data_IF_552596381536
#
_entry.id   IF_552596381536
#
_cell.length_a   1.000
_cell.length_b   1.000
_cell.length_c   1.000
_cell.angle_alpha   90.00
_cell.angle_beta   90.00
_cell.angle_gamma   90.00
#
_symmetry.space_group_name_H-M   'P 1'
#
loop_
_entity.id
_entity.type
_entity.pdbx_description
1 polymer ?
#
# COMPACT_ATOMS: atom_id res chain seq x y z
N UNK A 1 -38.34 40.73 20.84
CA UNK A 1 -39.25 39.65 20.33
C UNK A 1 -38.65 38.54 19.27
N UNK A 2 -38.71 37.15 19.91
CA UNK A 2 -38.26 36.15 19.45
C UNK A 2 -38.68 35.97 18.41
N UNK A 3 -37.57 35.44 17.42
CA UNK A 3 -38.00 34.66 16.45
C UNK A 3 -37.69 32.98 16.37
N UNK A 4 -38.59 32.47 16.44
CA UNK A 4 -38.21 30.97 17.20
C UNK A 4 -38.27 30.46 15.49
N UNK A 5 -37.08 28.82 15.61
CA UNK A 5 -37.14 28.26 14.22
C UNK A 5 -38.83 27.32 14.49
N UNK A 6 -38.57 26.62 12.59
CA UNK A 6 -39.45 25.63 12.62
C UNK A 6 -38.65 25.10 11.47
N UNK A 7 -37.61 24.01 12.12
CA UNK A 7 -37.30 22.97 10.37
C UNK A 7 -38.06 22.16 10.94
N UNK A 8 -38.60 21.45 10.09
CA UNK A 8 -39.69 20.53 9.88
C UNK A 8 -38.65 19.35 8.96
N UNK A 9 -38.10 18.14 10.11
CA UNK A 9 -37.74 16.85 9.93
C UNK A 9 -38.91 15.58 9.17
N UNK A 10 -38.71 15.48 8.09
CA UNK A 10 -39.68 14.17 7.32
C UNK A 10 -39.01 13.23 7.18
N UNK A 11 -39.11 11.76 8.04
CA UNK A 11 -38.99 10.84 7.81
C UNK A 11 -38.99 10.14 6.64
N UNK A 12 -38.26 8.96 6.44
CA UNK A 12 -38.79 8.16 5.36
C UNK A 12 -38.19 7.01 5.50
N UNK A 13 -38.51 6.22 6.37
CA UNK A 13 -38.22 4.23 6.45
C UNK A 13 -39.10 3.67 5.37
N UNK A 14 -38.61 2.39 4.96
CA UNK A 14 -39.02 1.32 4.42
C UNK A 14 -38.59 0.96 2.76
N UNK A 15 -37.70 0.19 2.57
CA UNK A 15 -38.15 -1.66 2.42
C UNK A 15 -37.33 -2.18 1.99
N UNK A 16 -37.31 -3.40 2.94
CA UNK A 16 -36.57 -4.85 2.89
C UNK A 16 -37.31 -5.81 2.19
N UNK A 17 -36.99 -6.33 0.78
CA UNK A 17 -37.84 -7.43 0.75
C UNK A 17 -37.04 -8.88 -0.03
N UNK A 18 -36.77 -9.39 0.57
CA UNK A 18 -36.52 -10.78 0.65
C UNK A 18 -37.23 -11.82 -0.39
N UNK A 19 -36.36 -12.64 -1.29
CA UNK A 19 -36.47 -13.72 -1.89
C UNK A 19 -35.47 -14.85 -2.35
N UNK A 20 -35.17 -15.36 -1.58
CA UNK A 20 -35.43 -17.10 -1.61
C UNK A 20 -34.65 -17.33 -3.34
N UNK A 21 -34.68 -18.52 -2.95
CA UNK A 21 -33.07 -19.69 -3.74
C UNK A 21 -34.17 -20.23 -4.48
N UNK A 22 -33.39 -21.41 -5.62
CA UNK A 22 -34.05 -22.48 -6.19
C UNK A 22 -32.56 -22.56 -7.34
N UNK A 23 -32.04 -23.80 -7.20
CA UNK A 23 -32.37 -24.95 -6.54
C UNK A 23 -32.49 -25.97 -7.99
N UNK A 24 -31.53 -26.17 -8.64
CA UNK A 24 -31.34 -27.20 -9.58
C UNK A 24 -30.17 -27.69 -9.92
N UNK A 25 -30.54 -29.04 -10.21
CA UNK A 25 -29.56 -29.84 -9.74
C UNK A 25 -29.14 -30.89 -11.16
N UNK A 26 -28.32 -31.89 -11.32
CA UNK A 26 -27.62 -33.02 -13.00
C UNK A 26 -26.99 -32.01 -13.53
N UNK A 27 -25.78 -33.21 -14.38
CA UNK A 27 -25.64 -34.51 -14.04
C UNK A 27 -24.48 -34.89 -14.49
N UNK A 28 -23.72 -35.91 -14.61
CA UNK A 28 -22.33 -36.50 -14.91
C UNK A 28 -22.48 -37.14 -16.13
N UNK A 29 -22.24 -36.50 -17.28
CA UNK A 29 -20.88 -37.14 -18.64
C UNK A 29 -20.53 -36.48 -19.66
N UNK A 30 -19.33 -36.43 -19.64
CA UNK A 30 -18.27 -36.35 -21.44
C UNK A 30 -17.28 -35.51 -20.34
N UNK A 31 -15.89 -36.29 -20.25
CA UNK A 31 -14.98 -36.42 -20.24
C UNK A 31 -14.53 -36.94 -21.43
N UNK A 32 -13.78 -36.35 -22.39
CA UNK A 32 -12.99 -37.18 -23.28
C UNK A 32 -12.88 -36.06 -24.75
N UNK A 33 -11.41 -35.62 -25.15
CA UNK A 33 -11.10 -35.18 -26.77
C UNK A 33 -11.60 -33.67 -26.45
N UNK A 34 -9.93 -33.19 -26.71
CA UNK A 34 -8.82 -32.76 -27.13
C UNK A 34 -8.00 -31.71 -26.85
N UNK A 35 -7.07 -33.12 -27.01
CA UNK A 35 -5.26 -32.27 -27.44
C UNK A 35 -5.22 -33.06 -28.79
N UNK A 36 -5.03 -31.76 -29.43
CA UNK A 36 -4.41 -31.85 -30.61
C UNK A 36 -4.65 -30.82 -31.44
N UNK A 37 -3.81 -29.02 -31.59
CA UNK A 37 -3.54 -28.33 -32.73
C UNK A 37 -3.17 -27.08 -32.19
N UNK A 38 -2.12 -26.63 -32.63
CA UNK A 38 -1.18 -25.37 -33.15
C UNK A 38 -0.22 -25.10 -31.94
N UNK A 39 1.06 -26.26 -32.15
CA UNK A 39 2.70 -25.84 -32.61
C UNK A 39 2.43 -25.22 -34.07
N UNK A 40 2.67 -24.32 -34.38
CA UNK A 40 3.15 -24.06 -35.96
C UNK A 40 3.02 -22.22 -36.23
N UNK A 41 3.59 -21.19 -35.70
CA UNK A 41 4.14 -19.73 -36.46
C UNK A 41 5.34 -19.50 -36.05
N UNK A 42 6.55 -19.60 -36.39
CA UNK A 42 7.98 -18.76 -36.45
C UNK A 42 7.98 -18.05 -37.56
N UNK A 43 8.28 -16.62 -37.65
CA UNK A 43 8.96 -15.87 -38.52
C UNK A 43 8.64 -15.08 -39.19
N UNK A 44 8.83 -13.92 -39.20
CA UNK A 44 9.60 -12.99 -40.16
C UNK A 44 9.18 -11.45 -40.00
N UNK A 45 10.16 -10.61 -39.34
CA UNK A 45 10.09 -9.43 -39.27
C UNK A 45 11.41 -8.63 -39.47
N UNK A 46 11.75 -7.62 -40.31
CA UNK A 46 12.88 -7.35 -40.48
C UNK A 46 13.67 -6.12 -39.63
N UNK A 47 14.79 -6.23 -39.72
CA UNK A 47 15.60 -5.01 -38.72
C UNK A 47 14.92 -3.84 -39.07
N UNK A 48 14.61 -2.38 -38.74
CA UNK A 48 14.63 -1.30 -38.99
C UNK A 48 15.64 -0.41 -38.62
N UNK A 49 16.49 0.35 -38.74
CA UNK A 49 17.93 1.55 -38.50
C UNK A 49 17.38 1.75 -36.72
N UNK A 50 17.93 1.40 -35.95
CA UNK A 50 18.15 1.90 -34.47
C UNK A 50 18.94 3.23 -34.58
N UNK A 51 18.41 4.21 -34.22
CA UNK A 51 19.85 5.10 -34.04
C UNK A 51 20.73 4.76 -32.74
N UNK A 52 21.76 4.80 -32.76
CA UNK A 52 22.63 4.43 -31.76
C UNK A 52 22.31 5.75 -30.52
N UNK A 53 21.81 5.75 -29.62
CA UNK A 53 22.29 6.41 -28.45
C UNK A 53 23.29 6.03 -27.86
N UNK A 54 24.68 6.62 -27.77
CA UNK A 54 25.64 6.71 -26.91
C UNK A 54 25.37 6.41 -25.98
N UNK A 55 25.38 5.53 -24.73
CA UNK A 55 25.12 5.42 -23.56
C UNK A 55 26.61 6.15 -23.09
N UNK A 56 26.77 7.84 -22.73
CA UNK A 56 27.64 8.02 -21.97
C UNK A 56 28.37 7.12 -20.57
N UNK A 57 29.39 6.55 -21.06
CA UNK A 57 30.00 5.63 -19.50
C UNK A 57 30.10 6.15 -18.46
N UNK A 58 29.37 6.01 -17.70
CA UNK A 58 29.65 5.97 -16.03
C UNK A 58 30.71 5.89 -16.21
N UNK A 59 31.47 6.39 -15.86
CA UNK A 59 33.07 6.44 -15.23
C UNK A 59 32.82 5.91 -13.89
N UNK A 60 32.94 4.71 -13.18
CA UNK A 60 32.70 3.80 -12.23
C UNK A 60 33.98 4.48 -11.74
N UNK A 61 33.98 5.26 -10.59
CA UNK A 61 34.81 5.17 -9.35
C UNK A 61 35.57 4.63 -8.76
N UNK A 62 36.79 4.09 -9.24
CA UNK A 62 37.82 3.28 -8.32
C UNK A 62 37.32 3.01 -7.08
N UNK A 63 37.54 1.27 -7.38
CA UNK A 63 37.11 0.90 -5.63
C UNK A 63 38.22 1.30 -4.53
N UNK A 64 37.37 1.84 -3.66
CA UNK A 64 38.57 2.46 -2.45
C UNK A 64 39.48 1.27 -2.02
N UNK A 65 40.53 1.88 -2.08
CA UNK A 65 41.59 0.56 -2.15
C UNK A 65 41.51 0.23 -0.67
N UNK A 66 41.30 -1.39 -0.49
CA UNK A 66 41.23 -1.84 1.10
C UNK A 66 42.61 -2.05 1.19
N UNK A 67 43.51 -1.23 1.02
CA UNK A 67 45.15 -1.50 1.67
C UNK A 67 45.60 -0.48 2.50
N UNK A 68 44.66 0.06 3.66
CA UNK A 68 45.47 0.58 4.98
C UNK A 68 45.26 -0.41 6.06
N UNK A 69 46.29 -0.93 6.25
CA UNK A 69 47.04 -1.87 7.33
C UNK A 69 46.69 -0.79 8.25
N UNK A 70 45.50 -0.77 9.02
CA UNK A 70 45.58 -0.16 10.54
C UNK A 70 46.67 -0.78 11.07
N UNK A 71 47.88 -0.84 11.41
CA UNK A 71 48.81 -0.75 12.28
C UNK A 71 48.39 -0.17 13.78
N UNK A 72 47.64 -1.24 14.39
CA UNK A 72 47.22 -1.08 15.94
C UNK A 72 48.66 -1.25 16.89
N UNK A 73 49.21 -0.11 16.54
CA UNK A 73 50.02 0.95 17.77
C UNK A 73 49.09 0.81 18.96
N UNK A 74 49.40 -0.55 19.68
CA UNK A 74 48.85 -0.56 21.00
C UNK A 74 49.65 0.29 22.11
N UNK A 75 48.74 1.53 22.61
CA UNK A 75 49.41 2.60 23.59
C UNK A 75 50.35 1.59 24.56
N UNK A 76 51.64 1.77 24.28
CA UNK A 76 52.07 1.54 25.63
C UNK A 76 51.53 2.01 26.66
N UNK A 77 50.57 1.49 27.49
CA UNK A 77 50.57 2.19 28.76
C UNK A 77 51.39 1.89 29.97
N UNK A 78 52.44 2.95 30.31
CA UNK A 78 52.97 3.12 31.64
C UNK A 78 52.98 2.38 32.53
N UNK A 79 53.59 1.46 32.60
CA UNK A 79 52.92 0.47 34.19
C UNK A 79 53.73 0.94 35.26
N UNK A 80 53.33 2.41 35.56
CA UNK A 80 52.72 2.43 37.19
C UNK A 80 52.27 1.13 38.03
N UNK A 81 53.09 0.28 38.29
CA UNK A 81 51.98 -0.65 39.60
C UNK A 81 52.40 0.14 41.02
N UNK A 82 51.93 1.82 40.82
CA UNK A 82 52.06 2.10 42.46
C UNK A 82 51.10 0.45 42.97
N UNK A 83 51.42 -0.38 43.80
CA UNK A 83 50.54 -0.86 44.98
C UNK A 83 49.95 -0.37 45.14
N UNK A 84 48.76 0.33 45.69
CA UNK A 84 47.29 0.55 45.46
C UNK A 84 47.49 -0.24 47.04
N UNK A 85 48.13 -0.17 47.62
CA UNK A 85 47.21 -1.15 49.14
C UNK A 85 45.57 -0.71 49.56
N UNK A 86 45.14 -1.39 49.26
CA UNK A 86 44.11 -1.27 49.12
C UNK A 86 43.61 -1.38 50.90
N UNK A 87 43.56 0.04 51.33
CA UNK A 87 43.61 0.57 52.49
C UNK A 87 41.59 -0.05 53.09
N UNK A 88 42.42 -1.37 54.39
CA UNK A 88 41.15 -2.03 55.10
C UNK A 88 40.32 -0.91 55.40
N UNK A 89 39.29 -1.00 55.44
CA UNK A 89 38.02 0.07 55.90
C UNK A 89 37.99 -0.99 57.73
N UNK A 90 37.82 -2.13 57.76
CA UNK A 90 37.36 -2.96 58.82
C UNK A 90 37.09 -2.18 59.90
N UNK A 91 38.17 -1.62 60.56
CA UNK A 91 38.61 -1.07 61.94
C UNK A 91 38.70 0.67 61.45
N UNK A 92 37.46 0.92 60.57
CA UNK A 92 37.56 2.25 60.82
C UNK A 92 36.15 2.94 61.89
N UNK A 93 36.46 3.69 62.76
CA UNK A 93 35.67 3.65 64.12
C UNK A 93 34.26 4.87 63.30
N UNK A 94 34.67 5.61 62.30
CA UNK A 94 33.57 6.27 61.86
C UNK A 94 32.79 5.10 60.62
N UNK A 95 33.13 4.28 60.24
CA UNK A 95 32.19 3.70 59.80
C UNK A 95 31.69 2.53 60.46
N UNK A 96 31.78 1.95 61.91
CA UNK A 96 31.77 1.18 62.45
C UNK A 96 30.67 1.97 63.27
N UNK A 97 31.20 3.17 63.73
CA UNK A 97 29.28 3.89 64.34
C UNK A 97 28.38 4.25 63.43
N UNK A 98 28.59 4.25 62.02
CA UNK A 98 27.81 4.93 60.78
C UNK A 98 26.91 3.21 61.00
N UNK A 99 27.65 2.52 60.65
CA UNK A 99 26.51 0.59 60.42
C UNK A 99 25.75 1.03 61.99
N UNK A 100 26.09 0.85 62.96
CA UNK A 100 25.12 0.66 64.28
C UNK A 100 24.74 1.33 64.07
N UNK A 101 24.30 3.13 63.81
CA UNK A 101 23.77 4.02 63.73
C UNK A 101 22.58 3.67 62.68
N UNK A 102 22.82 3.47 61.51
CA UNK A 102 21.79 2.64 60.72
C UNK A 102 21.19 1.36 61.13
N UNK A 103 21.81 0.11 61.72
CA UNK A 103 20.97 -0.56 62.35
C UNK A 103 20.39 -0.64 63.12
N UNK A 104 20.45 0.69 64.51
CA UNK A 104 19.43 0.97 65.19
C UNK A 104 17.95 1.73 64.39
N UNK A 105 18.12 2.14 63.27
CA UNK A 105 17.03 3.05 62.27
C UNK A 105 17.47 4.38 62.26
N UNK A 106 19.21 4.59 62.29
CA UNK A 106 19.15 5.70 61.95
C UNK A 106 19.10 6.16 60.51
N UNK A 107 18.69 7.06 60.32
CA UNK A 107 18.57 8.17 59.13
C UNK A 107 19.61 8.37 57.97
N UNK A 108 19.74 8.07 56.58
CA UNK A 108 21.36 8.27 56.20
C UNK A 108 20.81 9.37 55.41
N UNK A 109 19.54 10.16 55.10
CA UNK A 109 19.88 11.44 54.48
C UNK A 109 20.99 12.94 54.77
N UNK A 110 21.39 12.83 56.10
CA UNK A 110 22.26 13.56 56.54
C UNK A 110 23.39 13.19 56.40
N UNK A 111 23.62 12.24 55.94
CA UNK A 111 25.14 11.80 55.84
C UNK A 111 26.07 12.16 54.46
N UNK A 112 27.01 12.33 54.47
CA UNK A 112 27.89 13.06 53.05
C UNK A 112 28.08 12.40 52.11
N UNK A 113 28.24 12.16 50.88
CA UNK A 113 28.04 11.19 49.62
C UNK A 113 29.27 10.10 49.93
N UNK A 114 30.12 11.23 50.15
CA UNK A 114 31.51 10.58 50.55
C UNK A 114 31.80 9.45 51.27
N UNK A 115 31.08 10.21 52.49
CA UNK A 115 30.82 9.06 53.70
C UNK A 115 30.49 7.82 53.61
N UNK A 116 29.15 7.83 52.83
CA UNK A 116 28.68 6.73 52.43
C UNK A 116 29.40 5.53 51.55
N UNK A 117 29.78 5.85 50.43
CA UNK A 117 30.89 5.51 49.31
C UNK A 117 32.04 4.95 50.33
N UNK A 118 32.73 5.28 51.01
CA UNK A 118 33.41 4.56 52.24
C UNK A 118 32.73 3.66 53.15
N UNK A 119 31.92 4.05 53.93
CA UNK A 119 30.68 2.60 54.37
C UNK A 119 30.36 1.68 53.58
N UNK A 120 29.91 2.13 52.50
CA UNK A 120 29.54 0.51 51.34
C UNK A 120 31.05 -0.48 51.26
N UNK A 121 32.50 0.27 51.28
CA UNK A 121 33.54 -0.67 51.20
C UNK A 121 33.66 -1.26 52.36
N UNK A 122 33.19 -0.88 53.75
CA UNK A 122 33.62 -1.19 54.68
C UNK A 122 32.38 -2.47 55.02
N UNK A 123 31.33 -2.40 54.76
CA UNK A 123 30.24 -3.13 54.97
C UNK A 123 30.46 -4.59 54.01
N UNK A 124 30.91 -4.25 52.75
CA UNK A 124 31.45 -5.46 52.28
C UNK A 124 32.40 -6.42 52.84
N UNK A 125 33.55 -5.89 53.31
CA UNK A 125 34.78 -5.97 54.18
C UNK A 125 33.85 -7.38 55.52
N UNK A 126 33.48 -6.06 56.31
CA UNK A 126 32.50 -6.74 57.78
C UNK A 126 31.83 -7.79 57.00
N UNK A 127 31.22 -7.90 56.41
CA UNK A 127 29.84 -9.10 55.59
C UNK A 127 30.84 -10.58 55.83
N UNK A 128 32.02 -10.19 54.68
CA UNK A 128 33.04 -10.89 54.59
C UNK A 128 33.86 -12.04 55.69
N UNK A 129 34.16 -10.79 56.57
CA UNK A 129 34.48 -10.91 58.14
C UNK A 129 33.77 -11.91 58.96
N UNK A 130 32.75 -11.16 58.91
CA UNK A 130 31.57 -12.21 59.68
C UNK A 130 31.57 -13.21 59.06
N UNK A 131 31.28 -13.61 57.92
CA UNK A 131 31.09 -14.81 56.96
C UNK A 131 32.30 -15.77 57.71
N UNK A 132 33.85 -15.48 57.46
CA UNK A 132 34.48 -15.91 58.05
C UNK A 132 34.58 -16.47 59.73
N UNK A 133 33.96 -15.62 60.77
CA UNK A 133 34.05 -15.85 62.03
C UNK A 133 32.46 -16.75 62.43
N UNK A 134 31.99 -17.20 60.98
CA UNK A 134 30.67 -17.88 60.96
C UNK A 134 29.48 -16.96 61.74
N UNK A 135 29.51 -15.60 61.77
CA UNK A 135 28.19 -14.60 62.44
C UNK A 135 27.71 -14.13 61.08
N UNK A 136 26.48 -15.14 60.91
CA UNK A 136 25.60 -14.80 59.41
C UNK A 136 24.53 -14.03 59.67
N UNK A 137 24.32 -14.07 61.25
CA UNK A 137 23.18 -12.91 61.36
C UNK A 137 23.37 -11.20 60.84
N UNK A 138 24.93 -11.00 61.39
CA UNK A 138 25.77 -9.83 61.44
C UNK A 138 25.92 -9.82 59.66
N UNK A 139 26.84 -10.96 59.05
CA UNK A 139 26.33 -10.51 57.60
C UNK A 139 25.37 -10.48 56.99
N UNK A 140 24.25 -10.96 57.18
CA UNK A 140 23.03 -10.34 56.45
C UNK A 140 22.30 -9.35 56.49
N UNK A 141 22.64 -8.69 57.85
CA UNK A 141 22.65 -7.54 58.21
C UNK A 141 23.37 -6.12 57.76
N UNK A 142 24.67 -6.56 57.86
CA UNK A 142 25.32 -5.47 56.85
C UNK A 142 25.32 -5.34 55.13
N UNK A 143 24.98 -6.56 54.42
CA UNK A 143 24.31 -7.06 53.36
C UNK A 143 23.09 -6.25 53.12
N UNK A 144 22.28 -6.23 54.30
CA UNK A 144 21.08 -5.04 54.08
C UNK A 144 21.43 -4.02 53.60
N UNK A 145 22.05 -3.40 55.01
CA UNK A 145 22.94 -2.17 55.36
C UNK A 145 23.18 -1.90 53.86
N UNK A 146 24.02 -2.73 53.33
CA UNK A 146 24.83 -2.11 51.72
C UNK A 146 24.05 -1.90 51.22
N UNK A 147 23.14 -2.86 50.91
CA UNK A 147 21.90 -2.71 49.42
C UNK A 147 21.30 -1.05 49.99
N UNK A 148 20.59 -1.00 51.26
CA UNK A 148 19.46 0.53 51.49
C UNK A 148 20.71 1.99 51.52
N UNK A 149 21.97 1.64 51.85
CA UNK A 149 23.09 2.63 51.56
C UNK A 149 23.79 2.81 49.92
N UNK A 150 23.18 1.60 49.54
CA UNK A 150 23.52 1.82 47.99
C UNK A 150 22.51 1.95 47.15
N UNK A 151 21.38 1.63 47.21
CA UNK A 151 19.78 2.58 46.83
C UNK A 151 20.01 4.10 47.27
N UNK A 152 20.53 4.39 48.49
CA UNK A 152 20.32 5.99 48.40
C UNK A 152 21.44 6.64 47.72
N UNK A 153 22.67 6.32 47.33
CA UNK A 153 23.65 6.30 46.77
C UNK A 153 23.18 6.34 45.01
N UNK A 154 22.46 5.38 44.63
CA UNK A 154 21.85 5.50 43.42
C UNK A 154 21.01 6.57 43.23
N UNK A 155 19.83 7.09 44.19
CA UNK A 155 19.25 7.94 44.15
C UNK A 155 19.72 9.16 44.51
N UNK A 156 21.01 9.68 44.95
CA UNK A 156 21.26 10.77 45.13
C UNK A 156 22.64 10.77 43.71
N UNK A 157 22.83 9.93 43.62
CA UNK A 157 23.64 10.21 41.84
C UNK A 157 22.53 10.60 40.39
N UNK A 158 21.10 10.09 40.67
CA UNK A 158 20.35 10.61 39.65
C UNK A 158 19.98 12.13 39.99
N UNK A 159 19.72 11.90 40.76
CA UNK A 159 19.30 13.82 40.95
C UNK A 159 20.52 14.71 41.13
N UNK A 160 21.69 14.43 40.89
CA UNK A 160 22.92 15.28 41.26
C UNK A 160 22.59 16.11 39.36
N UNK A 161 22.67 15.42 38.10
CA UNK A 161 22.91 16.12 37.06
C UNK A 161 22.11 15.50 35.76
N UNK A 162 20.77 16.28 35.87
CA UNK A 162 20.14 16.07 34.38
C UNK A 162 20.26 17.01 34.09
N UNK A 163 20.85 18.27 33.51
CA UNK A 163 20.92 19.04 33.09
C UNK A 163 19.13 20.04 32.46
N UNK A 164 18.15 19.87 32.63
CA UNK A 164 16.66 20.20 32.37
C UNK A 164 16.84 20.90 31.30
N UNK A 165 18.07 21.86 31.65
CA UNK A 165 17.92 23.11 30.32
C UNK A 165 18.17 22.23 29.01
N UNK A 166 18.88 21.63 29.03
CA UNK A 166 19.25 20.52 27.69
C UNK A 166 18.42 19.56 27.66
N UNK A 167 17.18 18.90 28.08
CA UNK A 167 16.55 18.26 27.82
C UNK A 167 15.43 18.84 27.15
N UNK A 168 14.81 20.26 27.85
CA UNK A 168 13.48 21.19 27.25
C UNK A 168 14.47 21.29 25.57
N UNK A 169 15.38 21.79 25.74
CA UNK A 169 16.05 22.42 24.15
C UNK A 169 15.75 21.23 23.23
N UNK A 170 16.00 19.72 23.69
CA UNK A 170 15.97 18.33 22.30
C UNK A 170 14.27 18.34 22.29
N UNK A 171 13.28 18.42 23.61
CA UNK A 171 12.65 18.12 23.02
C UNK A 171 11.82 19.66 22.24
N UNK A 172 11.62 20.72 22.19
CA UNK A 172 11.44 21.83 21.96
C UNK A 172 12.30 21.70 19.89
N UNK A 173 13.29 21.33 20.50
CA UNK A 173 13.57 20.94 18.55
C UNK A 173 13.09 19.91 17.86
N UNK A 174 12.58 18.67 18.79
CA UNK A 174 12.14 17.58 18.33
C UNK A 174 10.30 18.13 17.86
N UNK A 175 9.80 18.84 18.86
CA UNK A 175 8.48 19.44 18.44
C UNK A 175 8.43 20.23 17.28
N UNK A 176 10.13 21.09 17.04
CA UNK A 176 9.92 22.30 16.08
C UNK A 176 9.91 21.30 14.81
N UNK A 177 10.71 19.80 14.91
CA UNK A 177 10.95 19.02 13.82
C UNK A 177 9.47 18.30 13.41
N UNK A 178 8.75 17.82 14.49
CA UNK A 178 6.87 17.82 13.99
C UNK A 178 6.73 18.78 13.35
N UNK A 179 6.44 19.84 13.91
CA UNK A 179 5.63 20.82 13.32
C UNK A 179 5.70 20.75 11.77
N UNK A 180 7.14 21.17 11.77
CA UNK A 180 7.50 21.32 10.04
C UNK A 180 7.27 20.07 9.48
N UNK A 181 7.31 18.96 9.90
CA UNK A 181 6.91 17.67 9.20
C UNK A 181 5.36 17.45 8.67
N UNK A 182 4.80 18.39 9.76
CA UNK A 182 3.08 18.54 9.79
C UNK A 182 2.68 19.48 8.66
N UNK A 183 3.52 20.51 8.73
CA UNK A 183 3.39 21.56 7.78
C UNK A 183 3.49 21.53 6.34
N UNK A 184 4.48 20.57 6.03
CA UNK A 184 4.89 20.32 4.46
C UNK A 184 3.73 19.22 4.14
N UNK A 185 3.44 18.15 4.83
CA UNK A 185 1.97 16.81 4.60
C UNK A 185 0.88 18.14 4.22
N UNK A 186 0.39 19.43 4.94
CA UNK A 186 -0.71 19.89 5.13
C UNK A 186 -0.61 20.56 3.40
N UNK A 187 0.85 21.03 3.75
CA UNK A 187 0.91 22.13 1.88
C UNK A 187 0.95 20.88 0.77
N UNK A 188 1.69 19.33 0.72
CA UNK A 188 1.38 18.74 0.15
C UNK A 188 -0.06 18.21 -0.36
N UNK A 189 -1.12 18.03 0.95
CA UNK A 189 -2.29 17.90 0.60
C UNK A 189 -3.19 18.96 0.25
N UNK A 190 -2.98 20.22 0.47
CA UNK A 190 -3.71 21.17 -0.25
C UNK A 190 -3.33 21.32 -1.44
N UNK A 191 -2.25 20.98 -2.49
CA UNK A 191 -1.33 21.01 -3.47
C UNK A 191 -2.40 19.94 -4.26
N UNK A 192 -2.38 18.42 -3.61
CA UNK A 192 -3.04 18.01 -4.30
C UNK A 192 -4.65 17.56 -4.62
N UNK A 193 -4.91 18.40 -3.45
CA UNK A 193 -6.43 18.55 -3.62
C UNK A 193 -6.45 19.39 -4.85
N UNK A 194 -5.86 20.70 -5.05
CA UNK A 194 -6.20 21.69 -6.21
C UNK A 194 -6.44 21.23 -7.56
N UNK A 195 -5.09 19.92 -7.64
CA UNK A 195 -4.89 19.52 -8.90
C UNK A 195 -5.94 18.19 -8.73
N UNK A 196 -6.51 17.45 -8.05
CA UNK A 196 -7.77 16.63 -7.84
C UNK A 196 -8.88 17.12 -8.68
N UNK A 197 -8.99 18.80 -8.31
CA UNK A 197 -10.00 19.17 -8.85
C UNK A 197 -9.78 19.50 -10.15
N UNK A 198 -9.12 19.93 -10.61
CA UNK A 198 -8.71 20.47 -11.93
C UNK A 198 -8.77 19.00 -12.89
N UNK A 199 -7.98 17.98 -12.43
CA UNK A 199 -8.52 16.60 -12.79
C UNK A 199 -10.03 16.21 -12.73
N UNK A 200 -10.48 16.41 -12.09
CA UNK A 200 -12.40 16.02 -12.11
C UNK A 200 -12.66 17.37 -13.14
N UNK A 201 -12.38 18.67 -13.00
CA UNK A 201 -13.02 19.26 -14.18
C UNK A 201 -12.17 18.98 -15.47
N UNK A 202 -11.56 18.09 -15.98
CA UNK A 202 -11.01 17.71 -16.95
C UNK A 202 -11.87 16.52 -17.73
N UNK A 203 -12.06 15.60 -16.61
CA UNK A 203 -12.64 14.46 -17.15
C UNK A 203 -14.43 14.71 -16.97
N UNK A 204 -14.80 15.69 -16.45
CA UNK A 204 -16.13 16.22 -16.36
C UNK A 204 -16.02 16.93 -18.30
N UNK A 205 -15.19 17.76 -18.29
CA UNK A 205 -15.11 18.33 -20.09
C UNK A 205 -14.98 17.24 -21.12
N UNK A 206 -14.27 16.26 -20.82
CA UNK A 206 -14.29 15.02 -21.45
C UNK A 206 -15.73 14.14 -21.52
N UNK A 207 -16.03 14.12 -20.59
CA UNK A 207 -17.85 13.49 -20.37
C UNK A 207 -18.56 14.23 -21.59
N UNK A 208 -18.50 15.67 -21.16
CA UNK A 208 -19.65 16.44 -21.68
C UNK A 208 -19.30 16.54 -23.28
N UNK A 209 -18.06 16.78 -23.84
CA UNK A 209 -17.78 16.43 -25.36
C UNK A 209 -17.97 14.93 -25.68
N UNK A 210 -17.90 14.06 -24.77
CA UNK A 210 -18.21 12.55 -25.31
C UNK A 210 -19.80 12.80 -25.63
N UNK A 211 -20.81 13.47 -24.45
CA UNK A 211 -21.92 13.20 -24.15
C UNK A 211 -22.69 14.49 -26.05
N UNK A 212 -21.84 15.26 -26.25
CA UNK A 212 -22.12 15.93 -27.47
C UNK A 212 -22.02 15.38 -28.27
N UNK A 213 -20.85 15.21 -28.61
CA UNK A 213 -20.30 13.95 -29.84
C UNK A 213 -21.66 12.46 -30.21
N UNK A 214 -22.19 11.87 -29.10
CA UNK A 214 -23.18 11.25 -29.76
C UNK A 214 -24.21 11.71 -29.46
N UNK A 215 -24.44 12.80 -29.07
CA UNK A 215 -25.49 13.27 -29.73
C UNK A 215 -26.20 14.22 -30.71
N UNK A 216 -24.77 14.74 -31.52
CA UNK A 216 -24.59 15.28 -32.48
C UNK A 216 -24.28 14.64 -33.89
N UNK A 217 -22.90 14.17 -33.88
CA UNK A 217 -22.41 13.45 -34.70
C UNK A 217 -22.79 11.79 -35.05
N UNK A 218 -22.86 11.09 -33.56
CA UNK A 218 -22.60 10.27 -34.01
C UNK A 218 -23.75 9.09 -34.50
N UNK A 219 -25.54 10.01 -34.15
CA UNK A 219 -26.42 9.46 -35.29
C UNK A 219 -26.65 9.27 -36.63
N UNK A 220 -25.86 10.46 -37.08
CA UNK A 220 -25.89 10.55 -38.25
C UNK A 220 -25.06 9.28 -39.06
N UNK A 221 -24.23 8.14 -38.05
CA UNK A 221 -23.41 7.38 -39.30
C UNK A 221 -24.43 6.16 -39.43
N UNK A 222 -25.26 6.04 -38.11
CA UNK A 222 -26.03 5.17 -38.12
C UNK A 222 -27.23 4.94 -39.43
N UNK A 223 -28.13 6.48 -39.30
CA UNK A 223 -29.26 6.71 -39.84
C UNK A 223 -28.90 6.30 -41.75
N UNK A 224 -28.05 5.76 -42.10
CA UNK A 224 -27.61 4.95 -43.65
C UNK A 224 -28.46 4.27 -44.28
N UNK A 225 -29.61 4.24 -44.92
CA UNK A 225 -30.91 2.92 -45.48
C UNK A 225 -29.91 1.87 -46.14
N UNK A 226 -30.25 0.92 -45.97
CA UNK A 226 -29.54 -0.55 -46.83
C UNK A 226 -29.87 0.01 -48.07
N UNK A 227 -28.92 -0.82 -49.14
CA UNK A 227 -29.01 -0.57 -50.59
C UNK A 227 -30.65 -1.33 -51.18
N UNK A 228 -30.82 -2.53 -50.00
CA UNK A 228 -32.34 -3.33 -50.51
C UNK A 228 -33.36 -1.96 -50.10
N UNK A 229 -33.51 -1.51 -48.79
CA UNK A 229 -34.54 -0.36 -48.84
C UNK A 229 -34.29 1.20 -49.86
N UNK A 230 -32.93 1.10 -50.48
CA UNK A 230 -32.94 1.89 -51.79
C UNK A 230 -33.71 1.47 -52.81
N UNK A 231 -33.28 0.27 -53.08
CA UNK A 231 -33.39 -0.55 -54.71
C UNK A 231 -35.00 -0.53 -54.58
N UNK A 232 -35.89 -0.57 -53.10
CA UNK A 232 -37.45 -0.70 -53.00
C UNK A 232 -38.39 0.47 -53.02
N UNK A 233 -37.48 1.40 -53.11
CA UNK A 233 -37.58 2.74 -52.90
C UNK A 233 -38.02 3.57 -54.53
N UNK A 234 -36.54 3.08 -55.12
CA UNK A 234 -36.54 3.34 -56.85
C UNK A 234 -37.70 2.43 -57.19
N UNK A 235 -37.57 1.02 -56.81
CA UNK A 235 -39.13 0.64 -57.68
C UNK A 235 -40.76 1.02 -57.63
N UNK A 236 -40.82 1.85 -56.05
CA UNK A 236 -41.70 2.29 -55.47
C UNK A 236 -42.19 3.56 -56.94
N UNK A 237 -40.98 4.18 -57.18
CA UNK A 237 -40.81 5.43 -57.69
C UNK A 237 -40.95 5.04 -59.43
N UNK A 238 -40.62 3.89 -59.69
CA UNK A 238 -41.16 3.57 -61.34
C UNK A 238 -42.09 3.38 -61.48
N UNK A 239 -43.06 2.75 -60.44
CA UNK A 239 -44.46 2.33 -60.41
C UNK A 239 -45.28 3.66 -60.42
N UNK A 240 -45.19 4.24 -59.71
CA UNK A 240 -45.78 5.50 -60.11
C UNK A 240 -45.48 6.49 -61.22
N UNK A 241 -44.25 6.16 -61.44
CA UNK A 241 -44.12 7.31 -63.07
C UNK A 241 -44.78 6.96 -64.31
N UNK A 242 -45.16 5.25 -63.62
CA UNK A 242 -45.60 4.65 -64.91
C UNK A 242 -46.83 4.35 -64.79
N UNK A 243 -47.57 5.34 -63.72
CA UNK A 243 -49.03 5.55 -64.08
C UNK A 243 -50.06 4.00 -63.02
N UNK A 244 -49.11 2.77 -62.44
CA UNK A 244 -49.60 1.66 -61.64
C UNK A 244 -49.50 1.63 -60.12
N UNK A 245 -50.46 2.60 -60.22
CA UNK A 245 -50.66 2.91 -58.54
C UNK A 245 -50.97 1.99 -57.62
N UNK A 246 -51.41 1.18 -57.97
CA UNK A 246 -51.76 -0.19 -57.29
C UNK A 246 -50.39 -1.07 -57.04
N UNK A 247 -50.15 -1.39 -57.81
CA UNK A 247 -48.09 -1.83 -57.69
C UNK A 247 -47.53 -0.93 -56.99
N UNK A 248 -47.78 0.47 -57.01
CA UNK A 248 -46.96 1.28 -55.74
C UNK A 248 -47.32 1.09 -54.39
N UNK A 249 -48.40 1.04 -54.17
CA UNK A 249 -48.76 0.95 -52.89
C UNK A 249 -48.60 -0.22 -52.44
N UNK A 250 -48.33 -1.07 -53.17
CA UNK A 250 -48.11 -2.34 -52.61
C UNK A 250 -45.88 -2.37 -52.54
N UNK A 251 -45.22 -2.07 -52.71
CA UNK A 251 -43.98 -1.60 -52.77
C UNK A 251 -43.90 -0.88 -51.80
N UNK A 252 -44.67 0.30 -51.54
CA UNK A 252 -44.67 1.33 -49.98
C UNK A 252 -44.90 0.40 -48.79
N UNK A 253 -45.53 -0.70 -48.99
CA UNK A 253 -46.19 -1.41 -47.80
C UNK A 253 -44.77 -2.14 -47.50
N UNK A 254 -44.10 -2.48 -48.35
CA UNK A 254 -43.16 -3.58 -48.29
C UNK A 254 -41.85 -2.25 -47.72
N UNK A 255 -41.86 -1.02 -48.25
CA UNK A 255 -40.43 0.21 -47.86
C UNK A 255 -40.65 0.25 -46.74
N UNK A 256 -42.11 0.50 -46.27
CA UNK A 256 -42.53 1.15 -44.24
C UNK A 256 -41.95 -0.35 -43.57
N UNK A 257 -42.25 -1.36 -44.15
CA UNK A 257 -41.96 -2.56 -43.36
C UNK A 257 -40.38 -2.60 -43.10
N UNK A 258 -39.76 -2.26 -44.20
CA UNK A 258 -38.26 -2.57 -44.03
C UNK A 258 -37.63 -1.70 -43.62
N UNK A 259 -38.14 0.22 -43.67
CA UNK A 259 -37.51 1.14 -43.10
C UNK A 259 -37.73 1.14 -41.67
N UNK A 260 -39.22 0.13 -41.31
CA UNK A 260 -39.07 0.28 -39.31
C UNK A 260 -38.25 -1.08 -39.33
N UNK A 261 -37.99 -2.24 -39.50
CA UNK A 261 -36.80 -3.28 -39.40
C UNK A 261 -35.70 -2.32 -39.13
N UNK A 262 -35.25 -2.03 -40.45
CA UNK A 262 -33.71 -1.33 -40.46
C UNK A 262 -33.48 -0.26 -39.45
N UNK A 263 -34.21 0.66 -39.35
CA UNK A 263 -34.72 1.72 -37.96
C UNK A 263 -34.70 1.20 -36.82
N UNK A 264 -35.27 0.48 -36.28
CA UNK A 264 -34.91 -0.32 -34.65
C UNK A 264 -33.47 -1.31 -35.17
N UNK A 265 -33.35 -1.79 -35.81
CA UNK A 265 -31.46 -2.27 -36.43
C UNK A 265 -30.41 -1.69 -36.06
N UNK A 266 -30.45 -0.70 -36.69
CA UNK A 266 -29.82 1.01 -36.47
C UNK A 266 -29.72 1.60 -35.14
N UNK A 267 -31.16 1.56 -34.52
CA UNK A 267 -30.94 1.88 -32.94
C UNK A 267 -30.24 1.18 -32.04
N UNK A 268 -30.49 -0.60 -31.51
CA UNK A 268 -29.88 -1.33 -31.00
C UNK A 268 -28.66 -1.09 -31.70
N UNK A 269 -28.20 -1.38 -32.50
CA UNK A 269 -26.44 -1.54 -32.90
C UNK A 269 -25.51 0.24 -32.13
N UNK A 270 -26.40 1.11 -32.42
CA UNK A 270 -26.07 2.52 -31.94
C UNK A 270 -25.90 2.67 -30.05
N UNK A 271 -26.89 1.86 -29.87
CA UNK A 271 -26.98 1.89 -28.41
C UNK A 271 -25.78 0.77 -27.99
N UNK A 272 -25.48 -0.05 -28.44
CA UNK A 272 -24.85 -0.97 -27.90
C UNK A 272 -23.15 -0.38 -28.31
N UNK A 273 -22.82 0.32 -29.21
CA UNK A 273 -21.47 1.05 -29.11
C UNK A 273 -21.76 1.84 -28.52
N UNK A 274 -22.41 2.88 -28.12
CA UNK A 274 -22.73 4.31 -27.13
C UNK A 274 -22.22 3.06 -26.20
N UNK A 275 -22.60 2.24 -25.46
CA UNK A 275 -22.44 1.51 -24.24
C UNK A 275 -20.86 1.38 -23.98
N UNK A 276 -20.50 0.69 -25.17
CA UNK A 276 -19.07 0.04 -25.46
C UNK A 276 -18.14 1.81 -24.87
N UNK A 277 -18.30 2.05 -25.68
CA UNK A 277 -17.54 3.45 -25.87
C UNK A 277 -17.30 4.40 -24.65
N UNK A 278 -18.37 4.27 -23.79
CA UNK A 278 -19.14 5.03 -22.60
C UNK A 278 -18.09 4.33 -21.51
N UNK A 279 -18.11 2.85 -21.41
CA UNK A 279 -17.10 2.15 -20.42
C UNK A 279 -15.72 2.35 -21.02
N UNK A 280 -15.49 2.17 -22.29
CA UNK A 280 -13.83 2.90 -22.74
C UNK A 280 -13.40 4.06 -21.95
N UNK A 281 -14.17 4.97 -22.22
CA UNK A 281 -13.99 6.45 -21.44
C UNK A 281 -14.06 6.20 -19.91
N UNK A 282 -14.76 5.29 -19.55
CA UNK A 282 -14.79 5.62 -17.92
C UNK A 282 -13.89 4.72 -17.60
N UNK A 283 -13.19 3.37 -17.74
CA UNK A 283 -11.93 2.53 -17.53
C UNK A 283 -10.99 3.76 -17.97
N UNK A 284 -10.94 4.75 -18.83
CA UNK A 284 -9.78 5.84 -18.87
C UNK A 284 -9.98 6.58 -17.91
N UNK A 285 -10.99 7.21 -17.49
CA UNK A 285 -10.73 8.24 -16.22
C UNK A 285 -10.50 7.61 -15.08
N UNK A 286 -11.21 6.10 -15.05
CA UNK A 286 -10.60 5.63 -13.53
C UNK A 286 -9.06 5.17 -13.42
N UNK A 287 -8.72 4.63 -14.91
CA UNK A 287 -7.17 4.87 -14.39
C UNK A 287 -6.50 6.50 -14.56
N UNK A 288 -6.89 7.39 -14.79
CA UNK A 288 -6.22 8.20 -14.58
C UNK A 288 -6.34 8.75 -13.49
N UNK A 289 -7.61 8.63 -12.55
CA UNK A 289 -7.63 9.05 -11.35
C UNK A 289 -6.61 8.01 -9.99
N UNK A 290 -6.73 6.53 -10.85
CA UNK A 290 -6.22 5.58 -9.97
C UNK A 290 -4.06 5.94 -9.71
N UNK A 291 -3.54 6.59 -11.05
CA UNK A 291 -2.36 6.92 -11.40
C UNK A 291 -2.01 7.98 -10.51
N UNK A 292 -2.98 8.98 -10.48
CA UNK A 292 -2.87 10.24 -9.74
C UNK A 292 -3.19 10.23 -8.41
N UNK A 293 -3.83 9.44 -7.61
CA UNK A 293 -3.81 8.83 -6.59
C UNK A 293 -2.78 7.58 -6.04
N UNK A 294 -2.14 7.11 -6.54
CA UNK A 294 -0.99 6.38 -6.56
C UNK A 294 0.27 7.16 -6.22
N UNK A 295 0.82 8.60 -6.94
CA UNK A 295 1.11 9.30 -7.06
C UNK A 295 1.22 10.15 -6.50
N UNK A 296 0.32 10.59 -5.42
CA UNK A 296 -0.20 11.49 -4.16
C UNK A 296 0.38 10.35 -2.67
N UNK A 297 -0.12 9.12 -2.77
CA UNK A 297 0.38 8.17 -1.83
C UNK A 297 1.61 7.71 -1.90
N UNK A 298 2.21 7.63 -2.84
CA UNK A 298 3.80 7.34 -2.77
C UNK A 298 4.38 8.84 -2.22
N UNK A 299 4.05 10.11 -2.56
CA UNK A 299 4.65 11.28 -2.45
C UNK A 299 4.71 11.52 -0.52
N UNK A 300 3.54 11.05 0.01
CA UNK A 300 2.88 10.66 1.55
C UNK A 300 3.68 9.72 1.84
N UNK A 301 3.95 8.99 1.68
CA UNK A 301 4.76 7.75 1.98
C UNK A 301 6.10 8.61 2.32
N UNK A 302 7.48 8.86 0.83
CA UNK A 302 8.37 9.28 0.92
C UNK A 302 8.44 10.73 2.19
N UNK A 303 7.62 11.48 2.19
CA UNK A 303 7.21 12.20 3.40
C UNK A 303 7.32 11.36 4.66
N UNK A 304 6.66 10.50 5.39
CA UNK A 304 6.69 10.12 6.27
C UNK A 304 7.67 9.05 6.60
N UNK A 305 8.18 8.30 5.68
CA UNK A 305 9.57 7.80 6.20
C UNK A 305 11.06 8.76 6.09
N UNK A 306 10.96 10.17 5.54
CA UNK A 306 12.08 10.92 5.79
C UNK A 306 11.67 11.53 7.37
N UNK A 307 10.42 11.60 7.46
CA UNK A 307 10.14 12.03 9.19
C UNK A 307 10.90 10.87 10.03
N UNK A 308 10.27 10.07 9.79
CA UNK A 308 10.53 8.97 10.82
C UNK A 308 12.21 8.56 10.63
N UNK A 309 12.73 8.68 9.63
CA UNK A 309 14.76 8.73 10.00
C UNK A 309 14.71 10.27 10.57
N UNK A 310 14.41 11.24 10.44
CA UNK A 310 14.69 12.41 11.09
C UNK A 310 14.59 12.14 13.01
N UNK A 311 13.17 12.18 12.91
CA UNK A 311 12.85 11.87 14.49
C UNK A 311 13.86 10.67 14.96
N UNK A 312 14.27 9.05 14.27
CA UNK A 312 15.26 8.44 14.76
C UNK A 312 16.39 8.77 15.33
N UNK A 313 16.85 9.82 14.30
CA UNK A 313 17.84 10.14 14.78
C UNK A 313 18.28 11.20 15.50
N UNK A 314 17.02 12.36 15.77
CA UNK A 314 17.30 12.41 17.35
C UNK A 314 17.21 12.19 18.33
N UNK A 315 16.54 11.30 18.09
CA UNK A 315 16.34 9.69 19.12
C UNK A 315 17.62 9.48 19.68
N UNK A 316 18.23 8.82 18.27
CA UNK A 316 19.55 8.73 18.83
C UNK A 316 20.56 9.69 19.00
N UNK A 317 20.73 10.96 18.95
CA UNK A 317 21.72 11.99 19.29
C UNK A 317 21.06 12.02 20.84
N UNK A 318 19.50 12.16 21.54
CA UNK A 318 19.11 12.31 22.69
C UNK A 318 19.86 11.05 23.57
N UNK A 319 19.77 10.16 23.37
CA UNK A 319 20.45 8.41 23.86
C UNK A 319 22.02 8.69 24.19
N UNK A 320 22.37 9.35 23.02
CA UNK A 320 23.95 9.31 23.31
C UNK A 320 24.67 10.35 24.07
N UNK A 321 23.82 11.37 24.33
CA UNK A 321 23.95 13.01 25.45
C UNK A 321 23.43 11.83 26.76
N UNK A 322 22.30 11.23 26.66
CA UNK A 322 22.07 10.47 27.83
C UNK A 322 23.12 8.95 28.56
N UNK A 323 23.75 8.44 27.28
CA UNK A 323 24.55 7.55 27.67
C UNK A 323 25.73 8.68 28.49
N UNK A 324 26.56 9.56 27.83
CA UNK A 324 27.33 10.29 28.15
C UNK A 324 27.48 10.73 29.82
N UNK A 325 26.33 11.48 30.06
CA UNK A 325 25.98 12.02 31.47
C UNK A 325 26.26 10.76 32.27
N UNK A 326 25.46 9.77 32.16
CA UNK A 326 25.70 8.62 32.19
C UNK A 326 27.01 7.95 32.92
N UNK A 327 28.12 8.11 31.91
CA UNK A 327 29.29 8.00 31.97
C UNK A 327 29.89 8.68 32.67
N UNK A 328 29.62 9.94 32.51
CA UNK A 328 30.81 10.52 33.30
C UNK A 328 30.55 10.74 35.04
N UNK A 329 29.34 10.28 35.15
CA UNK A 329 29.06 9.80 36.66
C UNK A 329 29.43 8.52 37.26
N UNK A 330 29.89 7.51 36.42
CA UNK A 330 30.56 6.38 36.68
C UNK A 330 31.91 6.75 36.46
N UNK A 331 32.82 6.88 38.16
CA UNK A 331 33.76 6.77 38.19
C UNK A 331 34.70 5.56 37.18
N UNK A 332 35.64 5.04 36.76
CA UNK A 332 36.50 4.31 36.10
C UNK A 332 36.56 3.15 37.70
N UNK A 333 35.72 2.18 37.81
CA UNK A 333 35.60 0.97 38.35
C UNK A 333 36.94 0.30 37.38
N UNK A 334 37.86 0.14 38.19
CA UNK A 334 38.98 -0.60 37.57
C UNK A 334 38.71 -2.47 37.77
N UNK A 335 38.17 -2.58 36.94
CA UNK A 335 37.32 -4.34 37.06
C UNK A 335 38.21 -4.90 36.77
N UNK A 336 39.44 -5.48 37.76
CA UNK A 336 40.52 -6.80 37.09
C UNK A 336 40.00 -7.75 36.74
N UNK A 337 40.14 -7.87 35.10
CA UNK A 337 39.70 -9.32 34.53
C UNK A 337 40.58 -10.26 34.55
N UNK A 338 39.66 -11.56 35.10
CA UNK A 338 40.53 -12.65 35.62
C UNK A 338 39.86 -13.33 34.10
N UNK A 339 40.61 -13.76 33.01
CA UNK A 339 40.47 -14.64 32.05
C UNK A 339 39.83 -15.83 32.62
N UNK A 340 38.96 -16.70 31.72
CA UNK A 340 38.84 -18.15 31.77
C UNK A 340 39.48 -18.52 30.64
N UNK A 341 40.07 -19.24 30.86
CA UNK A 341 40.95 -20.10 29.80
C UNK A 341 40.26 -21.25 29.76
N UNK A 342 40.50 -22.04 28.28
CA UNK A 342 39.96 -23.36 27.65
C UNK A 342 38.82 -23.67 27.60
N UNK A 343 37.75 -24.42 26.93
CA UNK A 343 38.18 -25.36 25.69
C UNK A 343 37.70 -25.47 24.17
N UNK A 344 38.48 -25.79 23.38
CA UNK A 344 37.76 -26.49 21.82
C UNK A 344 36.88 -27.60 22.86
N UNK A 345 36.09 -28.16 21.62
CA UNK A 345 35.85 -28.86 21.52
C UNK A 345 34.73 -29.03 20.22
N UNK A 346 34.86 -29.80 19.03
CA UNK A 346 33.94 -30.03 18.11
C UNK A 346 33.15 -30.68 18.24
N UNK A 347 31.72 -30.51 17.41
CA UNK A 347 30.88 -31.84 17.02
C UNK A 347 29.35 -30.95 15.71
N UNK A 348 29.43 -31.38 14.97
CA UNK A 348 28.42 -30.86 13.52
C UNK A 348 27.49 -31.82 14.09
N UNK A 349 26.24 -31.26 14.06
CA UNK A 349 24.97 -32.10 14.39
C UNK A 349 23.95 -30.76 13.14
N UNK A 350 23.61 -32.03 12.29
CA UNK A 350 22.28 -31.06 11.08
C UNK A 350 21.30 -31.38 11.86
N UNK A 351 20.16 -30.79 11.74
CA UNK A 351 18.57 -30.77 11.56
C UNK A 351 18.01 -29.25 11.07
N UNK A 352 17.72 -29.29 9.93
CA UNK A 352 16.22 -29.71 9.44
C UNK A 352 15.38 -28.79 10.27
N UNK A 353 14.96 -27.81 9.38
CA UNK A 353 13.44 -27.51 9.12
C UNK A 353 13.19 -26.49 8.76
N UNK A 354 12.52 -26.13 6.89
CA UNK A 354 11.31 -25.36 7.56
C UNK A 354 11.75 -24.13 6.49
N UNK A 355 11.93 -23.66 5.21
CA UNK A 355 11.56 -22.13 3.99
C UNK A 355 10.34 -23.21 3.75
N UNK A 356 9.36 -22.47 3.78
CA UNK A 356 7.98 -22.72 3.15
C UNK A 356 8.04 -21.60 2.08
N UNK A 357 7.66 -21.89 0.64
CA UNK A 357 7.70 -20.81 0.03
C UNK A 357 6.60 -19.95 0.27
N UNK A 358 6.72 -18.60 -0.76
CA UNK A 358 6.20 -16.72 -0.49
C UNK A 358 4.50 -17.39 -0.27
N UNK A 359 4.68 -16.75 0.64
CA UNK A 359 3.28 -16.39 0.90
C UNK A 359 2.71 -15.50 0.09
N UNK A 360 1.00 -15.18 0.09
CA UNK A 360 0.05 -14.67 -0.78
C UNK A 360 -0.13 -13.45 0.63
N UNK A 361 -0.06 -12.54 0.28
CA UNK A 361 -0.23 -11.61 1.50
C UNK A 361 -2.03 -11.65 1.36
N UNK A 362 -2.35 -11.76 2.81
CA UNK A 362 -4.21 -11.87 3.05
C UNK A 362 -4.82 -10.19 3.00
N UNK A 363 -4.92 -9.79 2.18
CA UNK A 363 -5.50 -8.92 2.16
C UNK A 363 -5.75 -8.14 0.48
N UNK A 364 -5.93 -9.44 -0.36
CA UNK A 364 -6.67 -9.29 -1.95
C UNK A 364 -7.45 -10.18 -1.88
N UNK A 365 -8.92 -9.84 -1.22
CA UNK A 365 -10.11 -10.37 -1.26
C UNK A 365 -11.24 -10.73 -2.39
N UNK A 366 -10.55 -10.04 -3.55
CA UNK A 366 -11.19 -10.42 -4.96
C UNK A 366 -9.79 -11.61 -5.63
N UNK A 367 -8.64 -11.99 -5.64
CA UNK A 367 -8.01 -13.23 -5.83
C UNK A 367 -8.92 -14.11 -4.96
N UNK A 368 -9.23 -14.43 -3.62
CA UNK A 368 -9.41 -15.48 -3.26
C UNK A 368 -10.82 -15.81 -4.21
N UNK A 369 -11.77 -14.80 -4.08
CA UNK A 369 -12.93 -14.71 -4.90
C UNK A 369 -12.93 -15.09 -6.43
N UNK A 370 -11.86 -14.72 -7.35
CA UNK A 370 -11.75 -14.92 -8.74
C UNK A 370 -11.25 -16.47 -8.88
N UNK A 371 -10.16 -17.13 -7.72
CA UNK A 371 -9.84 -18.22 -7.95
C UNK A 371 -10.84 -19.21 -7.44
N UNK A 372 -12.19 -19.08 -6.29
CA UNK A 372 -13.38 -19.53 -6.64
C UNK A 372 -14.45 -19.93 -6.94
N UNK A 373 -14.82 -18.37 -8.09
CA UNK A 373 -15.15 -18.17 -9.44
C UNK A 373 -15.05 -18.84 -10.31
N UNK A 374 -13.80 -18.98 -10.44
CA UNK A 374 -12.96 -19.77 -11.73
C UNK A 374 -12.66 -21.32 -11.88
N UNK A 375 -13.21 -21.84 -10.52
CA UNK A 375 -13.12 -22.99 -10.52
C UNK A 375 -14.48 -23.88 -10.38
N UNK A 376 -15.45 -22.88 -10.26
CA UNK A 376 -17.29 -23.13 -9.78
C UNK A 376 -17.22 -23.22 -11.76
N UNK A 377 -17.17 -22.38 -12.55
CA UNK A 377 -17.18 -22.09 -13.90
C UNK A 377 -16.64 -23.29 -14.48
N UNK A 378 -15.72 -23.72 -14.37
CA UNK A 378 -15.21 -25.12 -14.83
C UNK A 378 -15.32 -26.00 -14.84
N UNK A 379 -16.61 -26.21 -13.63
CA UNK A 379 -17.20 -27.51 -13.23
C UNK A 379 -18.58 -27.76 -13.04
N UNK A 380 -19.22 -26.21 -13.79
CA UNK A 380 -20.65 -26.13 -14.06
C UNK A 380 -20.61 -26.24 -15.68
N UNK A 381 -19.54 -25.91 -16.64
CA UNK A 381 -19.80 -25.81 -17.62
C UNK A 381 -19.30 -27.14 -18.25
N UNK A 382 -18.82 -27.84 -17.58
CA UNK A 382 -19.06 -29.51 -17.83
C UNK A 382 -19.48 -30.46 -17.65
N UNK A 383 -21.27 -29.76 -16.79
CA UNK A 383 -22.30 -30.75 -16.58
C UNK A 383 -23.15 -30.69 -17.30
N UNK A 384 -23.40 -29.45 -18.15
CA UNK A 384 -24.61 -28.56 -18.82
C UNK A 384 -24.95 -29.07 -20.24
N UNK A 385 -23.66 -29.17 -20.84
CA UNK A 385 -24.22 -29.44 -22.44
C UNK A 385 -23.68 -30.59 -23.41
N UNK A 386 -23.91 -31.86 -22.78
CA UNK A 386 -24.44 -33.04 -23.51
C UNK A 386 -25.40 -33.90 -23.15
N UNK A 387 -26.57 -32.95 -24.03
CA UNK A 387 -27.34 -33.94 -24.04
C UNK A 387 -27.72 -34.55 -25.41
N UNK A 388 -27.76 -35.98 -24.97
CA UNK A 388 -28.32 -37.21 -25.90
C UNK A 388 -28.96 -37.17 -26.69
N UNK A 389 -29.18 -37.05 -27.91
CA UNK A 389 -30.00 -37.54 -28.85
C UNK A 389 -29.82 -38.48 -29.41
N UNK A 390 -30.71 -39.62 -29.18
CA UNK A 390 -31.60 -40.70 -29.25
C UNK A 390 -32.80 -41.23 -29.43
N UNK A 391 -33.25 -41.34 -30.80
CA UNK A 391 -34.46 -42.13 -31.09
C UNK A 391 -35.70 -41.82 -30.43
N UNK A 392 -36.88 -41.43 -30.64
CA UNK A 392 -37.82 -42.62 -31.60
C UNK A 392 -38.78 -41.73 -32.34
N UNK A 393 -38.70 -42.45 -33.66
CA UNK A 393 -40.48 -42.30 -34.60
C UNK A 393 -41.05 -43.26 -34.31
N UNK A 394 -42.41 -43.01 -34.49
CA UNK A 394 -43.80 -43.69 -35.34
C UNK A 394 -45.17 -43.43 -34.26
N UNK A 395 -45.89 -42.68 -36.08
CA UNK A 395 -47.13 -42.56 -36.05
C UNK A 395 -48.29 -42.56 -35.14
N UNK A 396 -48.91 -41.51 -35.39
CA UNK A 396 -50.13 -41.91 -36.62
C UNK A 396 -50.89 -40.31 -37.39
N UNK A 397 -51.04 -40.34 -38.29
CA UNK A 397 -52.22 -39.73 -38.84
C UNK A 397 -52.69 -38.26 -39.13
N UNK A 398 -52.32 -37.57 -40.03
CA UNK A 398 -54.02 -36.76 -40.33
C UNK A 398 -54.67 -36.21 -39.47
N UNK A 399 -54.73 -34.32 -39.93
CA UNK A 399 -55.40 -33.86 -40.43
C UNK A 399 -55.03 -32.60 -41.25
N UNK A 400 -55.35 -32.49 -42.34
CA UNK A 400 -55.34 -31.04 -43.14
C UNK A 400 -55.41 -29.66 -42.63
N UNK A 401 -54.73 -28.77 -42.76
CA UNK A 401 -55.59 -27.11 -42.91
C UNK A 401 -54.17 -26.30 -42.65
N UNK A 402 -53.82 -25.36 -44.54
CA UNK A 402 -53.05 -24.74 -44.67
C UNK A 402 -53.09 -23.30 -43.50
N UNK A 403 -51.78 -23.14 -43.08
CA UNK A 403 -51.16 -22.14 -42.69
C UNK A 403 -50.00 -21.82 -42.88
N UNK A 404 -50.10 -21.06 -43.75
CA UNK A 404 -48.62 -20.26 -44.40
C UNK A 404 -48.14 -19.22 -43.33
N UNK A 405 -47.01 -20.12 -42.57
CA UNK A 405 -46.14 -19.53 -41.33
C UNK A 405 -45.02 -18.96 -41.91
N UNK A 406 -44.75 -17.61 -41.57
CA UNK A 406 -43.72 -17.17 -42.09
C UNK A 406 -42.54 -17.54 -41.20
N UNK A 407 -41.24 -17.73 -41.67
CA UNK A 407 -40.20 -18.13 -41.11
C UNK A 407 -39.54 -16.90 -40.37
N UNK A 408 -39.50 -16.77 -39.20
CA UNK A 408 -38.22 -16.32 -38.39
C UNK A 408 -37.15 -15.98 -38.30
N UNK A 409 -36.41 -15.32 -38.17
CA UNK A 409 -35.20 -15.26 -38.89
C UNK A 409 -34.25 -15.54 -37.68
N UNK A 410 -33.58 -16.78 -37.57
CA UNK A 410 -32.53 -17.55 -36.16
C UNK A 410 -31.41 -16.77 -36.45
N UNK A 411 -31.38 -15.57 -35.49
CA UNK A 411 -30.35 -14.65 -34.53
C UNK A 411 -29.48 -15.65 -34.76
N UNK A 412 -27.92 -15.73 -35.71
CA UNK A 412 -26.67 -15.93 -35.27
C UNK A 412 -25.65 -14.69 -35.31
N UNK A 413 -25.63 -14.73 -33.48
CA UNK A 413 -24.91 -13.95 -33.67
C UNK A 413 -23.45 -14.45 -32.87
N UNK A 414 -22.50 -15.02 -33.96
CA UNK A 414 -21.25 -15.14 -34.02
C UNK A 414 -20.24 -14.18 -34.60
N UNK A 415 -19.84 -13.33 -34.80
CA UNK A 415 -18.81 -12.47 -34.87
C UNK A 415 -17.70 -12.49 -34.30
N UNK A 416 -16.67 -13.09 -34.66
CA UNK A 416 -15.53 -12.50 -34.32
C UNK A 416 -14.99 -11.48 -34.20
N UNK A 417 -14.09 -10.59 -33.28
CA UNK A 417 -13.92 -9.01 -33.50
C UNK A 417 -12.29 -9.67 -33.94
N UNK A 418 -12.23 -8.97 -34.95
CA UNK A 418 -10.21 -8.81 -35.11
C UNK A 418 -10.26 -7.64 -35.16
N UNK A 419 -8.78 -7.58 -34.45
CA UNK A 419 -8.48 -5.91 -34.11
C UNK A 419 -7.61 -5.22 -35.27
N UNK A 420 -8.30 -3.90 -35.42
CA UNK A 420 -7.49 -2.78 -36.31
C UNK A 420 -6.96 -2.24 -34.72
N UNK A 421 -5.64 -2.03 -34.48
CA UNK A 421 -4.85 -0.91 -34.03
C UNK A 421 -4.29 0.28 -34.98
N UNK A 422 -4.40 1.28 -35.29
CA UNK A 422 -3.57 2.12 -35.50
C UNK A 422 -3.56 3.30 -34.62
N UNK A 423 -2.18 3.45 -34.80
CA UNK A 423 -1.50 4.39 -33.71
C UNK A 423 -2.21 5.78 -33.73
N UNK A 424 -1.84 6.55 -32.38
CA UNK A 424 -2.05 7.98 -32.33
C UNK A 424 -0.81 8.28 -30.88
N UNK A 425 0.31 8.61 -31.37
CA UNK A 425 1.55 8.93 -30.85
C UNK A 425 0.96 10.63 -30.62
N UNK A 426 0.69 10.97 -29.66
CA UNK A 426 1.09 12.73 -29.64
C UNK A 426 1.41 12.85 -28.36
N UNK A 427 2.47 13.33 -27.86
CA UNK A 427 2.99 13.80 -27.07
C UNK A 427 3.00 15.01 -26.85
N UNK A 428 2.05 15.54 -25.70
CA UNK A 428 2.75 17.00 -25.61
C UNK A 428 2.92 17.10 -24.37
N UNK A 429 4.32 17.71 -24.52
CA UNK A 429 5.22 18.10 -23.81
C UNK A 429 5.09 19.84 -23.52
N UNK A 430 4.00 19.60 -22.24
CA UNK A 430 3.60 20.89 -21.56
C UNK A 430 4.51 21.63 -20.51
N UNK A 431 5.42 22.59 -21.34
CA UNK A 431 6.51 23.31 -20.72
C UNK A 431 6.19 24.62 -20.27
N UNK A 432 5.69 24.61 -18.73
CA UNK A 432 5.51 25.91 -17.83
C UNK A 432 6.36 26.63 -17.78
N UNK A 433 6.35 27.56 -19.23
CA UNK A 433 7.44 28.87 -19.13
C UNK A 433 6.31 29.69 -19.10
N UNK A 434 6.61 30.73 -17.81
CA UNK A 434 5.75 32.28 -17.73
C UNK A 434 4.45 32.22 -17.27
N UNK A 435 4.27 33.43 -16.53
CA UNK A 435 4.49 34.43 -15.99
C UNK A 435 3.81 35.05 -14.90
N UNK A 436 3.92 35.18 -14.01
CA UNK A 436 3.06 36.48 -13.06
C UNK A 436 4.17 37.19 -11.82
N UNK A 437 4.76 38.05 -12.68
CA UNK A 437 4.88 39.05 -11.93
C UNK A 437 4.29 40.36 -12.63
N UNK A 438 3.51 40.55 -11.47
CA UNK A 438 2.50 42.13 -11.73
C UNK A 438 1.63 42.16 -10.93
N UNK A 439 1.45 42.87 -9.61
CA UNK A 439 0.49 43.78 -8.77
C UNK A 439 1.30 43.58 -7.16
N UNK A 440 2.13 44.78 -7.00
CA UNK A 440 2.21 44.57 -5.63
C UNK A 440 3.10 46.25 -5.71
N UNK A 441 2.23 47.61 -6.46
CA UNK A 441 2.83 48.71 -6.25
C UNK A 441 1.08 48.98 -6.54
N UNK A 442 0.45 49.15 -5.25
CA UNK A 442 -0.45 50.59 -5.08
C UNK A 442 -1.24 50.02 -3.88
N UNK A 443 -0.64 49.81 -2.97
CA UNK A 443 -1.40 50.17 -1.55
C UNK A 443 -0.31 51.12 -0.57
N UNK A 444 0.00 52.70 -0.50
CA UNK A 444 0.78 53.64 0.06
C UNK A 444 0.48 54.49 -0.47
N UNK A 445 -0.63 55.65 -0.41
CA UNK A 445 -0.91 56.88 -0.49
C UNK A 445 -1.71 57.37 0.40
#
# INVERSE_FOLDING_TARGET
MEKREKIVNHNNQQSLHSKKAAGISLSSKAQSRIQTAKMAERNIIKPSQQRRIEREKQKQKPPIPSYIKKENKKPETPKNNENLTMKSYLDDPECIQLREDIANGGSISDVETEKLTVLTAHLREYAVQCGKERNYSEAKMANSIFDFVNGELSIRKSQVVVDRSLENKFEEDRNDLIQKHKEQRDDLTQRFNEKRKKLDEKLNEETEKFEEQWRTEMPRKYRKPSSALLELIDKEDRFAKAGDFDGAAIVKKEVDALEEKEARTAQKQMIKDYKSAKRKLENKQNSERETFENKYNHQLECLIAQQKIELEQSDNRMNVINQKQIEQLKEPVKSTKIMPAHAQTHIPVAQRERILPDLIAPNDEEKIQEFERKERERSESKQSNSPDKASNKDDVELFITNAVAEPEPEENDFVNEEEEKKNEENTDDFSLSGTVKEKLEDMEA
#
